data_IF_896702079274
#
_entry.id   IF_896702079274
#
_cell.length_a   1.000
_cell.length_b   1.000
_cell.length_c   1.000
_cell.angle_alpha   90.00
_cell.angle_beta   90.00
_cell.angle_gamma   90.00
#
_symmetry.space_group_name_H-M   'P 1'
#
loop_
_entity.id
_entity.type
_entity.pdbx_description
1 polymer ?
#
# COMPACT_ATOMS: atom_id res chain seq x y z
N UNK A 1 3.65 25.26 17.80
CA UNK A 1 3.26 24.26 17.14
C UNK A 1 3.26 23.00 16.94
N UNK A 2 2.12 22.52 17.57
CA UNK A 2 2.01 21.16 18.92
C UNK A 2 1.43 20.25 17.66
N UNK A 3 2.31 19.10 17.97
CA UNK A 3 1.39 17.69 17.59
C UNK A 3 1.06 17.56 16.47
N UNK A 4 0.52 18.71 15.18
CA UNK A 4 0.32 18.52 13.76
C UNK A 4 1.48 17.35 12.92
N UNK A 5 0.75 16.94 12.02
CA UNK A 5 1.84 15.78 11.33
C UNK A 5 2.39 17.25 9.65
N UNK A 6 2.82 16.34 9.15
CA UNK A 6 3.57 17.25 8.04
C UNK A 6 2.66 17.95 7.24
N UNK A 7 1.58 17.25 7.12
CA UNK A 7 0.40 17.45 6.02
C UNK A 7 -0.66 18.30 6.59
N UNK A 8 -0.50 18.60 8.11
CA UNK A 8 -1.45 19.49 8.79
C UNK A 8 -1.53 20.69 7.60
N UNK A 9 -3.04 21.34 7.85
CA UNK A 9 -3.81 22.21 7.10
C UNK A 9 -3.92 22.31 5.56
N UNK A 10 -3.38 20.76 5.02
CA UNK A 10 -4.08 20.27 3.91
C UNK A 10 -5.32 18.99 4.02
N UNK A 11 -6.44 19.87 3.38
CA UNK A 11 -7.92 19.15 2.67
C UNK A 11 -7.72 18.02 1.66
N UNK A 12 -7.99 16.65 2.30
CA UNK A 12 -8.04 15.45 0.63
C UNK A 12 -9.84 14.83 0.94
N UNK A 13 -10.06 15.56 -0.36
CA UNK A 13 -11.37 14.44 -0.65
C UNK A 13 -11.04 12.99 -1.23
N UNK A 14 -11.08 12.00 -0.73
CA UNK A 14 -10.80 11.07 -1.30
C UNK A 14 -12.58 10.05 -1.49
N UNK A 15 -12.80 10.33 -2.84
CA UNK A 15 -13.81 9.67 -3.52
C UNK A 15 -13.59 7.76 -3.85
N UNK A 16 -12.86 7.04 -3.64
CA UNK A 16 -12.06 5.64 -3.40
C UNK A 16 -12.72 5.06 -2.05
N UNK A 17 -13.28 3.55 -2.30
CA UNK A 17 -13.83 2.79 -2.36
C UNK A 17 -12.80 1.99 -1.33
N UNK A 18 -11.89 1.40 -2.00
CA UNK A 18 -10.75 0.21 -1.45
C UNK A 18 -9.63 0.20 -2.33
N UNK A 19 -8.42 -0.22 -1.82
CA UNK A 19 -7.46 -0.44 -3.23
C UNK A 19 -6.67 0.63 -2.67
N UNK A 20 -6.12 0.81 -3.86
CA UNK A 20 -4.20 1.83 -3.98
C UNK A 20 -4.89 2.95 -3.28
N UNK A 21 -5.89 3.77 -3.92
CA UNK A 21 -6.54 4.99 -3.14
C UNK A 21 -6.99 5.03 -2.13
N UNK A 22 -7.49 4.36 -1.44
CA UNK A 22 -7.61 4.15 -0.16
C UNK A 22 -6.72 4.14 1.01
N UNK A 23 -5.54 3.20 0.32
CA UNK A 23 -4.13 2.88 0.87
C UNK A 23 -3.62 4.68 0.75
N UNK A 24 -3.77 5.11 -0.24
CA UNK A 24 -2.99 6.70 -0.21
C UNK A 24 -3.42 7.50 0.43
N UNK A 25 -4.49 7.98 0.65
CA UNK A 25 -5.27 8.70 1.36
C UNK A 25 -5.24 8.55 2.77
N UNK A 26 -4.73 7.23 2.57
CA UNK A 26 -4.41 6.61 4.11
C UNK A 26 -3.53 6.56 4.76
N UNK A 27 -2.45 6.90 4.13
CA UNK A 27 -1.17 7.37 3.96
C UNK A 27 -0.76 8.79 4.27
N UNK A 28 -1.63 9.35 3.55
CA UNK A 28 -1.80 11.12 4.07
C UNK A 28 -2.66 11.57 4.90
N UNK A 29 -3.16 10.74 5.50
CA UNK A 29 -3.83 11.09 7.09
C UNK A 29 -3.10 10.65 8.00
N UNK A 30 -2.33 9.83 7.86
CA UNK A 30 -1.31 9.37 8.84
C UNK A 30 -0.24 10.86 9.17
N UNK A 31 0.12 11.02 7.76
CA UNK A 31 0.62 12.39 7.58
C UNK A 31 0.58 13.80 8.13
N UNK A 32 -0.77 13.73 8.60
CA UNK A 32 -1.76 14.87 9.02
C UNK A 32 -2.72 15.41 8.58
N UNK A 33 -2.91 14.85 7.55
CA UNK A 33 -3.98 15.58 6.38
C UNK A 33 -5.36 15.54 6.82
N UNK A 34 -6.63 16.30 6.43
CA UNK A 34 -7.96 16.20 6.46
C UNK A 34 -8.53 15.71 5.93
N UNK A 35 -8.51 14.41 6.09
CA UNK A 35 -9.13 13.19 4.84
C UNK A 35 -10.68 13.20 5.08
N UNK A 36 -11.28 13.50 4.18
CA UNK A 36 -12.86 13.14 3.68
C UNK A 36 -13.18 12.12 2.97
N UNK A 37 -13.18 11.23 3.08
CA UNK A 37 -13.92 10.33 2.40
C UNK A 37 -15.16 10.06 2.18
N UNK A 38 -15.13 10.28 0.75
CA UNK A 38 -16.53 10.65 -0.15
C UNK A 38 -17.29 9.39 -0.77
N UNK A 39 -18.41 9.11 0.03
CA UNK A 39 -19.29 8.09 -0.46
C UNK A 39 -20.60 8.39 -1.11
N UNK A 40 -21.34 7.44 -1.60
CA UNK A 40 -21.97 7.57 -2.52
C UNK A 40 -23.39 7.32 -1.96
N UNK A 41 -24.33 8.28 -1.75
CA UNK A 41 -25.53 7.86 -0.87
C UNK A 41 -26.11 6.69 -0.97
N UNK A 42 -26.59 5.58 0.26
CA UNK A 42 -27.00 4.46 -0.16
C UNK A 42 -27.94 4.61 -0.80
N UNK A 43 -28.42 3.61 -1.98
CA UNK A 43 -29.57 3.18 -2.37
C UNK A 43 -30.04 2.06 -2.35
N UNK A 44 -31.14 1.76 -2.54
CA UNK A 44 -32.07 0.40 -2.46
C UNK A 44 -31.51 -0.18 -3.13
N UNK A 45 -31.22 -1.40 -2.95
CA UNK A 45 -31.05 -2.62 -4.28
C UNK A 45 -29.33 -2.30 -4.82
N UNK A 46 -28.57 -0.99 -4.14
CA UNK A 46 -26.92 -1.48 -4.63
C UNK A 46 -26.11 -1.56 -3.82
N UNK A 47 -25.76 -2.56 -3.69
CA UNK A 47 -24.37 -3.41 -2.91
C UNK A 47 -22.92 -2.21 -2.69
N UNK A 48 -23.08 -1.55 -1.46
CA UNK A 48 -21.82 -0.91 -1.72
C UNK A 48 -20.44 -1.35 -0.37
N UNK A 49 -19.58 -2.02 -1.00
CA UNK A 49 -18.63 -2.33 -0.47
C UNK A 49 -18.47 -1.39 0.48
N UNK A 50 -18.14 -1.84 2.19
CA UNK A 50 -18.24 -1.21 2.89
C UNK A 50 -17.09 -2.12 3.63
N UNK A 51 -15.69 -2.05 3.86
CA UNK A 51 -14.62 -2.92 4.22
C UNK A 51 -14.78 -2.63 5.76
N UNK A 52 -14.60 -4.00 6.29
CA UNK A 52 -14.76 -3.84 7.70
C UNK A 52 -13.46 -3.01 8.63
N UNK A 53 -14.02 -3.08 9.82
CA UNK A 53 -13.62 -1.91 10.41
C UNK A 53 -11.84 -1.85 10.99
N UNK A 54 -10.92 -2.51 10.80
CA UNK A 54 -9.64 -2.94 10.60
C UNK A 54 -8.96 -3.08 9.42
N UNK A 55 -10.05 -2.65 8.21
CA UNK A 55 -9.22 -2.82 7.04
C UNK A 55 -8.55 -1.17 6.53
N UNK A 56 -7.69 -0.99 6.06
CA UNK A 56 -7.19 0.20 5.59
C UNK A 56 -6.48 0.72 7.10
N UNK A 57 -6.27 0.30 8.26
CA UNK A 57 -6.24 0.59 9.61
C UNK A 57 -7.54 1.47 9.91
N UNK A 58 -8.52 0.98 9.91
CA UNK A 58 -10.04 1.68 10.16
C UNK A 58 -10.10 2.86 9.68
N UNK A 59 -9.47 2.95 8.77
CA UNK A 59 -9.67 4.68 8.13
C UNK A 59 -9.59 5.57 9.27
N UNK A 60 -8.76 5.15 10.31
CA UNK A 60 -8.51 6.23 11.39
C UNK A 60 -8.10 7.38 10.90
N UNK A 61 -8.64 8.53 11.95
CA UNK A 61 -7.95 10.37 11.47
C UNK A 61 -8.74 10.21 10.31
N UNK A 62 -9.99 10.03 9.69
CA UNK A 62 -10.65 10.56 8.70
C UNK A 62 -12.02 10.37 8.72
N UNK A 63 -12.29 11.81 8.55
CA UNK A 63 -13.95 12.32 8.50
C UNK A 63 -15.09 11.30 7.10
N UNK A 64 -15.78 11.31 7.22
CA UNK A 64 -16.73 10.52 6.26
C UNK A 64 -17.96 11.54 6.00
N UNK A 65 -18.33 11.49 4.41
CA UNK A 65 -19.73 11.84 4.20
C UNK A 65 -20.20 11.48 2.74
N UNK A 66 -21.24 11.24 2.31
CA UNK A 66 -21.57 10.76 0.93
C UNK A 66 -22.75 11.96 0.31
N UNK A 67 -22.20 11.64 -1.34
CA UNK A 67 -23.01 12.59 -2.14
C UNK A 67 -23.58 12.08 -2.90
N UNK A 68 -25.19 12.73 -3.21
CA UNK A 68 -25.02 11.82 -4.83
C UNK A 68 -24.77 12.54 -6.17
N UNK A 69 -23.75 12.35 -6.26
CA UNK A 69 -23.20 13.14 -7.75
C UNK A 69 -24.04 12.67 -8.84
N UNK A 70 -24.82 11.80 -9.31
CA UNK A 70 -26.00 11.86 -10.23
C UNK A 70 -27.13 13.18 -10.32
N UNK A 71 -27.39 13.67 -8.84
CA UNK A 71 -27.92 14.99 -8.98
C UNK A 71 -27.41 16.27 -9.10
N UNK A 72 -27.74 16.87 -9.78
CA UNK A 72 -27.28 18.05 -9.69
C UNK A 72 -27.15 19.09 -8.35
N UNK A 73 -27.94 19.00 -7.61
CA UNK A 73 -27.55 19.01 -5.94
C UNK A 73 -26.17 18.57 -5.59
N UNK A 74 -26.14 17.73 -5.60
CA UNK A 74 -25.22 16.64 -4.90
C UNK A 74 -23.89 16.88 -5.46
N UNK A 75 -24.08 17.09 -6.94
CA UNK A 75 -23.07 17.13 -7.89
C UNK A 75 -22.10 19.35 -7.47
N UNK A 76 -23.38 19.86 -7.39
CA UNK A 76 -22.97 21.27 -6.66
C UNK A 76 -22.88 21.31 -5.42
N UNK A 77 -23.05 20.45 -4.24
CA UNK A 77 -22.30 20.52 -3.34
C UNK A 77 -21.12 20.34 -2.84
N UNK A 78 -20.93 19.24 -3.51
CA UNK A 78 -19.24 18.03 -4.02
C UNK A 78 -18.61 19.56 -4.34
N UNK A 79 -19.01 19.79 -5.54
CA UNK A 79 -18.30 20.71 -6.72
C UNK A 79 -17.83 22.45 -5.08
N UNK A 80 -18.64 22.53 -4.85
CA UNK A 80 -18.23 23.93 -3.27
C UNK A 80 -17.17 23.10 -2.55
N UNK A 81 -17.39 21.96 -2.17
CA UNK A 81 -16.18 21.48 -0.91
C UNK A 81 -14.90 21.13 -1.56
N UNK A 82 -14.96 21.02 -2.96
CA UNK A 82 -13.99 20.88 -4.00
C UNK A 82 -13.27 22.12 -3.82
N UNK A 83 -13.88 22.90 -3.56
CA UNK A 83 -13.18 24.60 -4.40
C UNK A 83 -12.17 25.23 -2.40
N UNK A 84 -12.66 24.66 -1.56
CA UNK A 84 -11.70 24.38 -0.35
C UNK A 84 -10.76 23.14 -0.33
N UNK A 85 -10.83 22.29 -1.09
CA UNK A 85 -9.67 20.83 -1.43
C UNK A 85 -8.46 21.78 -1.46
N UNK A 86 -7.65 21.27 -0.99
CA UNK A 86 -6.11 21.03 -1.74
C UNK A 86 -5.76 19.36 -2.51
N UNK A 87 -6.54 18.71 -2.38
CA UNK A 87 -6.07 17.29 -3.03
C UNK A 87 -7.24 16.72 -3.07
N UNK A 88 -7.92 16.72 -4.92
CA UNK A 88 -9.29 15.28 -4.85
C UNK A 88 -8.36 13.72 -5.28
N UNK A 89 -9.05 12.91 -4.42
CA UNK A 89 -8.22 11.71 -4.83
C UNK A 89 -9.49 10.72 -5.56
N UNK A 90 -9.63 10.41 -6.81
CA UNK A 90 -10.51 8.90 -7.27
C UNK A 90 -10.18 7.70 -7.98
N UNK A 91 -10.90 7.15 -7.42
CA UNK A 91 -10.70 5.25 -8.38
C UNK A 91 -12.05 4.86 -9.20
N UNK A 92 -12.03 5.94 -10.10
CA UNK A 92 -13.28 5.30 -10.71
C UNK A 92 -12.50 4.74 -12.17
N UNK A 93 -13.67 3.73 -13.07
CA UNK A 93 -13.22 3.90 -14.15
C UNK A 93 -12.98 5.06 -15.21
N UNK A 94 -12.07 5.47 -16.28
CA UNK A 94 -11.66 6.33 -16.64
C UNK A 94 -13.05 6.50 -17.74
N UNK A 95 -12.98 8.11 -17.48
CA UNK A 95 -14.20 8.91 -17.94
C UNK A 95 -15.75 8.51 -16.72
N UNK A 96 -15.55 8.24 -16.16
CA UNK A 96 -16.71 8.08 -15.15
C UNK A 96 -16.61 9.20 -14.60
N UNK A 97 -15.88 10.06 -13.55
CA UNK A 97 -15.93 10.82 -12.90
C UNK A 97 -16.29 12.43 -14.00
N UNK A 98 -15.94 12.68 -14.85
CA UNK A 98 -16.33 13.43 -16.37
C UNK A 98 -18.20 13.09 -16.50
N UNK A 99 -18.26 12.16 -16.57
CA UNK A 99 -20.12 12.15 -16.83
C UNK A 99 -20.60 12.55 -15.54
N UNK A 100 -19.86 12.63 -14.15
CA UNK A 100 -20.47 12.90 -13.19
C UNK A 100 -20.30 14.29 -12.63
N UNK A 101 -20.06 15.02 -13.79
CA UNK A 101 -19.63 16.78 -13.82
C UNK A 101 -17.90 16.91 -12.22
N UNK A 102 -17.27 15.70 -11.77
CA UNK A 102 -16.69 16.25 -10.77
C UNK A 102 -15.01 15.50 -11.37
N UNK A 103 -14.88 15.14 -12.74
CA UNK A 103 -13.57 15.36 -13.32
C UNK A 103 -12.25 16.27 -12.69
N UNK A 104 -11.14 16.06 -13.26
CA UNK A 104 -9.96 16.56 -13.39
C UNK A 104 -10.71 18.66 -14.04
N UNK A 105 -10.96 18.30 -15.19
CA UNK A 105 -11.30 19.17 -16.08
C UNK A 105 -12.54 20.25 -14.82
N UNK A 106 -13.63 19.65 -14.78
CA UNK A 106 -14.17 20.31 -13.93
C UNK A 106 -13.83 21.19 -12.71
N UNK A 107 -12.69 20.47 -11.65
CA UNK A 107 -12.35 20.88 -11.08
C UNK A 107 -11.39 21.84 -10.84
N UNK A 108 -10.52 21.23 -11.75
CA UNK A 108 -9.46 22.39 -11.81
C UNK A 108 -9.55 23.73 -12.63
N UNK A 109 -10.68 23.71 -13.43
CA UNK A 109 -10.77 24.95 -13.84
C UNK A 109 -11.84 26.21 -12.82
N UNK A 110 -12.15 25.43 -11.87
CA UNK A 110 -12.48 25.90 -10.37
C UNK A 110 -11.48 26.08 -9.71
N UNK A 111 -11.33 25.30 -9.13
CA UNK A 111 -9.65 25.42 -8.40
C UNK A 111 -8.53 24.77 -8.95
N UNK A 112 -8.00 26.48 -9.32
CA UNK A 112 -6.38 25.98 -10.88
C UNK A 112 -5.24 25.39 -9.28
N UNK A 113 -5.40 25.62 -7.97
CA UNK A 113 -5.08 25.26 -7.09
C UNK A 113 -4.93 23.38 -6.34
N UNK A 114 -5.70 23.27 -6.91
CA UNK A 114 -6.26 21.82 -6.83
C UNK A 114 -4.80 20.41 -7.55
N UNK A 115 -4.83 19.53 -6.12
CA UNK A 115 -3.90 18.43 -6.95
C UNK A 115 -5.22 17.30 -7.15
N UNK A 116 -5.66 16.96 -8.30
CA UNK A 116 -6.42 16.11 -8.67
C UNK A 116 -5.65 14.86 -8.89
N UNK A 117 -5.93 13.88 -8.06
CA UNK A 117 -5.17 12.05 -7.98
C UNK A 117 -6.05 11.21 -8.94
N UNK A 118 -6.31 10.70 -10.08
CA UNK A 118 -6.72 9.41 -10.62
C UNK A 118 -6.11 8.95 -10.54
N UNK A 119 -6.42 7.17 -9.68
CA UNK A 119 -5.99 6.08 -9.52
C UNK A 119 -6.77 4.86 -10.57
N UNK A 120 -6.20 4.20 -11.00
CA UNK A 120 -6.56 3.79 -12.17
C UNK A 120 -6.05 2.02 -12.30
N UNK A 121 -6.49 0.81 -12.95
CA UNK A 121 -5.72 0.20 -13.14
C UNK A 121 -4.30 0.01 -14.03
N UNK A 122 -4.92 0.56 -15.28
CA UNK A 122 -4.05 1.08 -17.11
C UNK A 122 -3.82 2.51 -17.19
N UNK A 123 -4.04 3.58 -15.99
CA UNK A 123 -3.76 4.19 -16.45
C UNK A 123 -5.48 5.45 -17.04
N UNK A 124 -5.42 5.96 -17.44
CA UNK A 124 -6.38 7.27 -18.06
C UNK A 124 -6.83 7.05 -19.26
N UNK A 125 -5.43 6.61 -20.09
CA UNK A 125 -4.91 6.14 -21.10
C UNK A 125 -4.49 4.94 -22.00
N UNK A 126 -4.25 4.73 -23.15
CA UNK A 126 -3.59 3.39 -23.32
C UNK A 126 -5.07 2.54 -23.99
N UNK A 127 -4.27 1.41 -24.52
CA UNK A 127 -5.08 0.27 -24.70
C UNK A 127 -6.47 -0.39 -23.52
N UNK A 128 -5.57 -0.71 -22.52
CA UNK A 128 -6.53 -0.78 -21.97
C UNK A 128 -6.73 -0.61 -20.26
N UNK A 129 -6.84 0.81 -20.85
CA UNK A 129 -7.55 1.64 -19.74
C UNK A 129 -8.97 1.50 -19.09
N UNK A 130 -9.56 0.82 -20.48
CA UNK A 130 -11.32 0.57 -19.66
C UNK A 130 -11.13 -1.05 -19.19
N UNK A 131 -9.77 -1.91 -18.54
CA UNK A 131 -10.31 -3.01 -18.08
C UNK A 131 -10.60 -3.24 -16.82
N UNK A 132 -10.83 -4.03 -16.48
CA UNK A 132 -11.22 -4.29 -15.19
C UNK A 132 -10.43 -5.23 -14.97
N UNK A 133 -9.74 -4.65 -13.23
CA UNK A 133 -8.86 -5.57 -12.67
C UNK A 133 -8.33 -5.16 -10.99
N UNK A 134 -8.10 -6.01 -10.29
CA UNK A 134 -7.71 -6.27 -9.56
C UNK A 134 -5.38 -6.86 -9.13
N UNK A 135 -5.12 -6.35 -8.10
CA UNK A 135 -3.94 -6.51 -7.34
C UNK A 135 -2.88 -8.03 -8.29
N UNK A 136 -3.69 -9.07 -8.33
CA UNK A 136 -2.90 -10.06 -9.14
C UNK A 136 -3.02 -9.62 -10.15
N UNK A 137 -3.97 -9.25 -11.48
CA UNK A 137 -4.03 -8.97 -12.96
C UNK A 137 -2.78 -7.75 -13.10
N UNK A 138 -2.55 -6.80 -12.30
CA UNK A 138 -1.38 -5.64 -12.20
C UNK A 138 -0.15 -6.76 -12.38
N UNK A 139 -0.01 -7.40 -11.51
CA UNK A 139 1.43 -8.19 -10.92
C UNK A 139 1.15 -9.32 -12.35
N UNK A 140 0.45 -9.63 -13.09
CA UNK A 140 0.37 -10.52 -14.44
C UNK A 140 0.72 -10.08 -15.15
N UNK A 141 0.46 -8.88 -15.56
CA UNK A 141 0.65 -7.67 -16.95
C UNK A 141 1.80 -7.04 -16.47
N UNK A 142 2.68 -7.12 -15.69
CA UNK A 142 3.61 -6.11 -15.81
C UNK A 142 4.93 -6.72 -15.28
N UNK A 143 4.85 -8.53 -15.44
CA UNK A 143 5.55 -9.35 -15.44
C UNK A 143 6.37 -9.82 -14.10
N UNK A 144 5.69 -9.32 -13.31
CA UNK A 144 6.05 -9.69 -11.67
C UNK A 144 5.75 -11.47 -11.57
N UNK A 145 4.34 -11.56 -11.48
CA UNK A 145 4.04 -12.95 -11.35
C UNK A 145 5.21 -13.88 -12.49
N UNK A 146 5.29 -13.71 -13.39
CA UNK A 146 6.45 -14.21 -14.27
C UNK A 146 7.55 -14.75 -13.49
N UNK A 147 8.40 -14.13 -12.89
CA UNK A 147 9.53 -14.02 -11.70
C UNK A 147 9.55 -14.32 -10.76
N UNK A 148 8.57 -14.88 -10.01
CA UNK A 148 7.92 -15.28 -8.85
C UNK A 148 8.37 -16.43 -8.68
N UNK A 149 8.50 -17.08 -7.89
CA UNK A 149 9.02 -18.67 -7.54
C UNK A 149 6.77 -19.74 -7.87
N UNK A 150 7.61 -20.63 -8.32
CA UNK A 150 6.74 -21.81 -8.52
C UNK A 150 6.05 -22.60 -8.08
N UNK A 151 5.14 -22.93 -8.06
CA UNK A 151 4.04 -24.14 -7.35
C UNK A 151 4.43 -25.59 -7.80
N UNK A 152 4.28 -26.64 -7.01
CA UNK A 152 4.66 -28.03 -7.51
C UNK A 152 4.21 -28.49 -8.87
N UNK A 153 3.11 -27.61 -9.57
CA UNK A 153 2.72 -28.40 -10.72
C UNK A 153 3.02 -26.96 -11.67
N UNK A 154 4.80 -26.16 -11.53
CA UNK A 154 4.93 -24.95 -12.12
C UNK A 154 3.82 -23.85 -12.45
N UNK A 155 3.19 -23.55 -12.05
CA UNK A 155 2.44 -22.43 -12.19
C UNK A 155 3.07 -21.27 -11.34
N UNK A 156 3.40 -20.18 -11.46
CA UNK A 156 3.41 -18.58 -10.37
C UNK A 156 2.99 -19.19 -9.36
N UNK A 157 3.67 -18.85 -8.18
CA UNK A 157 2.77 -18.66 -6.99
C UNK A 157 1.78 -17.29 -6.58
N UNK A 158 0.94 -17.41 -5.85
CA UNK A 158 0.69 -16.03 -5.30
C UNK A 158 1.02 -15.91 -4.46
N UNK A 159 1.09 -14.05 -4.63
CA UNK A 159 1.56 -13.26 -3.63
C UNK A 159 1.11 -13.33 -2.45
N UNK A 160 1.50 -13.14 -1.33
CA UNK A 160 0.75 -13.68 0.52
C UNK A 160 0.11 -12.35 0.49
N UNK A 161 0.39 -10.96 -0.39
CA UNK A 161 -0.44 -9.68 0.00
C UNK A 161 -0.73 -8.76 -1.51
N UNK A 162 -1.91 -7.95 -0.99
CA UNK A 162 -2.22 -6.71 -2.30
C UNK A 162 -0.66 -5.60 -2.65
N UNK A 163 0.37 -6.72 -3.22
CA UNK A 163 1.35 -5.94 -3.27
C UNK A 163 1.10 -4.75 -4.35
N UNK A 164 0.78 -4.85 -5.77
CA UNK A 164 0.43 -3.87 -6.46
C UNK A 164 -0.03 -2.92 -6.20
N UNK A 165 -1.31 -3.05 -5.17
CA UNK A 165 -2.20 -2.29 -4.23
C UNK A 165 -1.14 -1.43 -3.76
N UNK A 166 -0.69 -1.90 -2.92
CA UNK A 166 0.15 -1.17 -1.49
C UNK A 166 1.20 -0.36 -2.11
N UNK A 167 2.09 -0.55 -3.18
CA UNK A 167 3.59 -0.55 -3.64
C UNK A 167 3.39 0.26 -4.66
N UNK A 168 2.56 -0.43 -5.96
CA UNK A 168 2.26 0.22 -7.12
C UNK A 168 1.82 1.54 -7.39
N UNK A 169 0.60 1.01 -6.59
CA UNK A 169 -0.43 2.29 -6.60
C UNK A 169 -0.40 2.98 -5.26
N UNK A 170 -0.75 2.68 -4.38
CA UNK A 170 -1.02 3.66 -3.17
C UNK A 170 -0.09 4.78 -2.96
N UNK A 171 1.14 3.79 -2.63
CA UNK A 171 2.49 4.80 -1.83
C UNK A 171 3.04 5.66 -3.30
N UNK A 172 2.52 4.97 -4.89
CA UNK A 172 3.30 5.91 -5.54
C UNK A 172 1.83 6.62 -5.75
N UNK A 173 0.66 7.00 -5.57
CA UNK A 173 -0.42 7.91 -5.40
C UNK A 173 0.06 9.05 -4.00
N UNK A 174 0.65 8.41 -3.15
CA UNK A 174 0.69 9.18 -1.79
C UNK A 174 2.36 9.99 -2.01
N UNK A 175 3.47 9.46 -2.49
CA UNK A 175 4.29 10.26 -3.22
C UNK A 175 4.22 11.32 -4.01
N UNK A 176 3.01 10.93 -5.48
CA UNK A 176 3.33 11.99 -5.99
C UNK A 176 2.44 12.78 -5.79
N UNK A 177 1.30 12.94 -5.01
CA UNK A 177 0.36 13.91 -4.49
C UNK A 177 1.49 14.82 -4.05
N UNK A 178 2.22 14.20 -2.92
CA UNK A 178 3.14 14.87 -1.73
C UNK A 178 3.86 16.08 -2.83
N UNK A 179 4.91 15.44 -3.86
CA UNK A 179 5.41 15.76 -4.58
C UNK A 179 4.62 17.07 -5.61
N UNK A 180 3.46 17.20 -5.73
CA UNK A 180 2.76 17.91 -6.18
C UNK A 180 1.98 19.16 -5.46
N UNK A 181 1.97 18.39 -4.33
CA UNK A 181 1.90 19.37 -3.23
C UNK A 181 3.09 20.60 -2.72
N UNK A 182 4.15 20.04 -2.52
CA UNK A 182 5.54 20.85 -2.72
C UNK A 182 5.65 21.49 -3.73
N UNK A 183 5.76 21.34 -5.50
CA UNK A 183 6.01 22.37 -6.57
C UNK A 183 4.47 22.90 -6.54
N UNK A 184 2.94 22.44 -5.88
CA UNK A 184 2.14 23.93 -5.80
C UNK A 184 2.79 24.70 -4.70
N UNK A 185 3.48 24.82 -3.97
CA UNK A 185 3.63 25.55 -2.63
C UNK A 185 4.72 27.17 -3.69
N UNK A 186 5.57 26.39 -4.29
CA UNK A 186 6.73 27.26 -5.47
C UNK A 186 5.73 28.10 -6.49
N UNK A 187 4.74 27.20 -7.70
CA UNK A 187 4.11 27.31 -8.65
C UNK A 187 2.98 28.36 -8.46
N UNK A 188 2.19 28.07 -7.26
CA UNK A 188 1.03 28.56 -6.75
C UNK A 188 0.03 27.27 -7.24
N UNK A 189 0.16 26.68 -8.29
CA UNK A 189 -0.81 26.02 -9.49
C UNK A 189 -0.56 24.39 -9.26
N UNK A 190 -1.66 24.24 -9.42
CA UNK A 190 -2.64 22.25 -8.86
C UNK A 190 -2.08 21.76 -10.48
N UNK A 191 -2.42 20.19 -10.25
CA UNK A 191 -2.08 19.33 -11.41
C UNK A 191 -2.97 17.99 -11.35
N UNK A 192 -2.82 17.74 -12.62
CA UNK A 192 -3.92 16.26 -12.47
C UNK A 192 -2.57 15.11 -12.87
N UNK A 193 -3.07 14.68 -11.93
CA UNK A 193 -1.74 13.10 -11.49
C UNK A 193 -3.02 11.96 -11.98
N UNK A 194 -2.40 10.96 -13.53
CA UNK A 194 -2.52 9.78 -13.94
C UNK A 194 -1.88 8.95 -13.11
N UNK A 195 -2.27 8.27 -12.52
CA UNK A 195 -1.39 6.86 -11.42
C UNK A 195 -1.75 5.70 -11.87
N UNK A 196 -0.86 5.18 -13.07
CA UNK A 196 -1.16 4.01 -12.94
C UNK A 196 -0.68 2.84 -12.49
N UNK A 197 -1.62 2.07 -11.85
CA UNK A 197 -1.23 0.50 -11.12
C UNK A 197 -0.60 -0.36 -11.70
N UNK A 198 -0.79 -0.64 -13.09
CA UNK A 198 0.01 -1.34 -13.97
C UNK A 198 1.79 -0.85 -14.08
N UNK A 199 1.80 0.87 -14.38
CA UNK A 199 2.85 1.30 -14.57
C UNK A 199 4.41 1.53 -13.13
N UNK A 200 3.65 1.40 -12.17
CA UNK A 200 3.72 1.15 -10.82
C UNK A 200 4.41 -0.03 -10.82
N UNK A 201 3.81 -1.54 -11.15
CA UNK A 201 4.38 -2.88 -11.25
C UNK A 201 5.61 -2.64 -11.80
N UNK A 202 5.16 -2.42 -12.61
CA UNK A 202 6.20 -2.51 -14.45
C UNK A 202 7.98 -1.56 -13.96
N UNK A 203 7.46 -0.29 -13.20
CA UNK A 203 8.33 0.29 -12.09
C UNK A 203 9.26 -0.85 -11.64
N UNK A 204 8.29 -1.21 -10.15
CA UNK A 204 8.93 -2.48 -8.98
C UNK A 204 9.51 -3.16 -9.76
N UNK A 205 9.50 -3.71 -11.14
CA UNK A 205 10.54 -4.47 -12.20
C UNK A 205 11.68 -4.30 -12.49
N UNK A 206 12.05 -2.71 -12.55
CA UNK A 206 12.64 -2.19 -13.28
C UNK A 206 14.03 -3.26 -13.48
N UNK A 207 15.12 -3.48 -12.17
CA UNK A 207 15.88 -3.82 -12.46
C UNK A 207 16.07 -5.39 -13.26
N UNK A 208 15.08 -6.29 -13.57
CA UNK A 208 15.19 -7.36 -14.29
C UNK A 208 14.24 -6.43 -16.03
N UNK A 209 13.53 -5.49 -16.08
CA UNK A 209 12.95 -5.08 -17.01
C UNK A 209 14.21 -4.39 -17.72
N UNK A 210 14.83 -3.22 -17.29
CA UNK A 210 16.74 -3.06 -17.61
C UNK A 210 17.68 -3.56 -18.04
N UNK A 211 17.77 -5.00 -17.55
CA UNK A 211 18.69 -5.48 -18.25
C UNK A 211 18.28 -6.72 -19.85
N UNK A 212 16.58 -6.66 -19.40
CA UNK A 212 15.99 -7.53 -20.57
C UNK A 212 16.40 -6.27 -22.11
N UNK A 213 16.41 -5.18 -21.48
CA UNK A 213 16.06 -4.20 -22.65
C UNK A 213 17.29 -3.85 -23.13
N UNK A 214 18.45 -4.20 -22.19
CA UNK A 214 19.86 -3.76 -22.49
C UNK A 214 20.70 -5.10 -23.08
N UNK A 215 20.15 -6.73 -23.13
CA UNK A 215 20.70 -7.44 -23.32
C UNK A 215 20.15 -8.39 -24.22
N UNK A 216 19.38 -8.58 -24.18
CA UNK A 216 18.04 -9.84 -24.56
C UNK A 216 17.68 -10.89 -23.97
N UNK A 217 18.39 -10.59 -22.59
CA UNK A 217 18.29 -11.75 -21.70
C UNK A 217 16.80 -11.97 -21.05
N UNK A 218 16.50 -13.32 -21.09
CA UNK A 218 15.01 -12.79 -20.37
C UNK A 218 15.21 -13.91 -19.02
N UNK A 219 14.78 -12.78 -17.90
CA UNK A 219 14.64 -13.06 -16.44
C UNK A 219 13.58 -14.08 -16.06
N UNK A 220 13.79 -14.82 -15.44
CA UNK A 220 12.79 -15.77 -14.77
C UNK A 220 13.10 -16.30 -13.19
N UNK A 221 12.75 -17.00 -12.85
CA UNK A 221 12.54 -17.85 -11.46
C UNK A 221 14.57 -18.47 -11.20
N UNK A 222 14.73 -17.43 -9.93
CA UNK A 222 16.26 -18.88 -10.41
C UNK A 222 17.31 -18.00 -11.37
N UNK A 223 16.88 -17.26 -11.92
CA UNK A 223 17.53 -16.15 -13.28
C UNK A 223 18.74 -15.68 -12.19
N UNK A 224 18.42 -14.37 -11.58
CA UNK A 224 19.48 -14.10 -9.99
C UNK A 224 19.46 -14.45 -8.59
N UNK A 225 20.65 -14.04 -7.97
CA UNK A 225 20.79 -14.11 -6.51
C UNK A 225 19.25 -13.76 -6.17
N UNK A 226 18.89 -12.45 -6.16
CA UNK A 226 17.90 -12.67 -5.46
C UNK A 226 16.32 -13.13 -6.03
N UNK A 227 16.29 -14.01 -7.02
CA UNK A 227 15.45 -14.75 -7.13
C UNK A 227 15.54 -16.23 -6.89
N UNK A 228 16.53 -16.25 -6.11
CA UNK A 228 16.76 -18.11 -5.36
C UNK A 228 18.13 -18.37 -6.46
N UNK A 229 18.85 -17.87 -7.25
CA UNK A 229 19.85 -18.71 -7.92
C UNK A 229 20.79 -19.37 -7.39
N UNK A 230 21.40 -18.89 -6.22
CA UNK A 230 22.15 -19.60 -5.51
C UNK A 230 21.58 -20.21 -3.90
N UNK A 231 22.34 -20.61 -3.67
CA UNK A 231 21.83 -21.21 -2.18
C UNK A 231 22.02 -20.13 -1.13
N UNK A 232 23.23 -19.11 -1.20
CA UNK A 232 23.12 -18.20 -0.43
C UNK A 232 21.55 -16.68 -0.03
N UNK A 233 20.58 -17.58 -0.91
CA UNK A 233 19.44 -16.09 -1.01
C UNK A 233 18.51 -17.31 -1.08
N UNK A 234 18.28 -18.04 -0.04
CA UNK A 234 16.79 -18.93 -0.25
C UNK A 234 16.10 -18.74 0.71
N UNK A 235 15.23 -20.25 1.11
CA UNK A 235 14.27 -20.44 2.47
C UNK A 235 14.72 -21.96 2.45
N UNK A 236 14.70 -22.39 3.65
CA UNK A 236 15.27 -23.42 4.18
C UNK A 236 14.31 -23.64 5.39
N UNK A 237 14.19 -25.22 5.05
CA UNK A 237 13.07 -25.88 6.03
C UNK A 237 13.82 -26.51 7.34
N UNK A 238 13.19 -26.34 8.76
CA UNK A 238 13.91 -26.61 9.80
C UNK A 238 13.04 -27.97 10.39
N UNK A 239 13.78 -28.72 11.45
CA UNK A 239 13.40 -29.87 11.71
C UNK A 239 12.12 -29.87 12.33
N UNK A 240 11.40 -28.86 12.62
CA UNK A 240 10.11 -28.45 13.11
C UNK A 240 9.40 -28.23 12.34
N UNK A 241 9.81 -28.46 10.58
CA UNK A 241 8.93 -27.90 9.50
C UNK A 241 8.68 -26.70 9.57
N UNK A 242 8.87 -25.70 10.28
CA UNK A 242 9.24 -24.04 9.94
C UNK A 242 10.22 -23.62 9.11
N UNK A 243 10.35 -22.54 8.78
CA UNK A 243 11.10 -21.76 7.51
C UNK A 243 12.42 -20.48 8.13
N UNK A 244 13.33 -20.80 7.35
CA UNK A 244 14.30 -19.47 7.68
C UNK A 244 14.36 -19.17 6.29
N UNK A 245 14.82 -17.57 6.14
CA UNK A 245 15.21 -17.03 5.05
C UNK A 245 16.51 -16.63 5.54
N UNK A 246 17.07 -17.15 4.28
CA UNK A 246 18.63 -16.87 4.49
C UNK A 246 19.00 -15.75 3.33
N UNK A 247 19.69 -14.79 3.26
CA UNK A 247 20.05 -13.99 2.60
C UNK A 247 21.86 -13.29 2.36
N UNK A 248 22.36 -14.75 2.42
CA UNK A 248 23.62 -13.96 2.87
C UNK A 248 24.71 -13.80 1.52
N UNK A 249 24.55 -12.92 1.23
CA UNK A 249 24.45 -12.65 0.01
C UNK A 249 26.17 -12.22 -0.15
N UNK A 250 26.63 -11.14 0.85
CA UNK A 250 28.07 -10.64 1.09
C UNK A 250 28.62 -12.07 1.12
N UNK A 251 30.16 -12.24 0.76
CA UNK A 251 30.93 -13.22 0.94
C UNK A 251 31.33 -13.51 2.34
N UNK A 252 31.24 -12.69 3.45
CA UNK A 252 31.91 -12.56 4.44
C UNK A 252 30.54 -13.41 5.27
N UNK A 253 29.13 -12.79 5.01
CA UNK A 253 28.37 -13.55 5.80
C UNK A 253 27.88 -15.00 5.36
N UNK A 254 28.08 -15.24 4.31
CA UNK A 254 28.13 -16.37 3.82
C UNK A 254 29.46 -17.19 4.30
N UNK A 255 30.46 -16.99 4.47
CA UNK A 255 31.46 -17.51 5.15
C UNK A 255 31.04 -18.10 6.52
N UNK A 256 30.68 -16.91 7.70
CA UNK A 256 30.09 -17.16 8.98
C UNK A 256 28.53 -18.04 8.75
N UNK A 257 27.91 -18.02 7.96
CA UNK A 257 26.94 -19.06 7.62
C UNK A 257 27.47 -20.54 7.60
N UNK A 258 28.09 -20.96 6.47
CA UNK A 258 29.41 -21.94 6.69
C UNK A 258 29.94 -22.57 7.47
N UNK A 259 30.72 -21.59 8.22
CA UNK A 259 31.55 -21.97 9.58
C UNK A 259 30.15 -22.47 10.71
N UNK A 260 29.03 -21.60 11.13
CA UNK A 260 28.48 -21.68 11.98
C UNK A 260 27.36 -23.12 11.91
N UNK A 261 27.19 -23.23 10.40
CA UNK A 261 27.19 -24.68 10.30
C UNK A 261 27.85 -26.07 9.74
N UNK A 262 29.10 -25.58 9.86
CA UNK A 262 29.87 -26.87 9.68
C UNK A 262 29.80 -27.50 7.88
N UNK A 263 29.57 -26.07 7.62
CA UNK A 263 29.97 -26.47 5.72
C UNK A 263 30.82 -25.46 5.26
N UNK A 264 32.13 -25.79 6.28
CA UNK A 264 33.21 -24.19 5.04
C UNK A 264 33.53 -24.71 3.91
N UNK A 265 33.19 -26.42 3.71
CA UNK A 265 33.84 -26.78 2.55
C UNK A 265 32.62 -26.00 1.44
N UNK A 266 32.29 -25.17 1.52
CA UNK A 266 31.24 -23.94 0.42
C UNK A 266 31.24 -22.80 0.48
N UNK A 267 32.12 -22.41 1.37
CA UNK A 267 32.61 -21.35 1.31
C UNK A 267 32.81 -20.49 0.05
N UNK A 268 34.15 -20.97 -0.72
CA UNK A 268 34.78 -20.62 -1.59
C UNK A 268 33.17 -20.81 -3.15
N UNK A 269 32.44 -21.87 -3.09
CA UNK A 269 31.42 -22.54 -3.73
C UNK A 269 30.67 -21.31 -3.66
N UNK A 270 30.40 -20.27 -3.05
CA UNK A 270 29.02 -19.39 -3.38
C UNK A 270 27.96 -19.12 -4.41
N UNK A 271 28.75 -18.72 -5.17
CA UNK A 271 28.10 -18.26 -7.02
C UNK A 271 28.77 -19.63 -7.78
N UNK A 272 29.00 -20.41 -7.41
CA UNK A 272 29.11 -21.46 -8.49
C UNK A 272 28.50 -22.47 -8.73
N UNK A 273 27.63 -21.58 -9.59
CA UNK A 273 26.86 -22.67 -10.63
C UNK A 273 26.74 -23.89 -10.65
N UNK A 274 27.53 -24.84 -10.57
CA UNK A 274 28.02 -26.09 -11.28
C UNK A 274 27.68 -27.08 -10.01
N UNK A 275 27.69 -26.35 -8.70
CA UNK A 275 27.19 -27.16 -7.57
C UNK A 275 26.29 -26.48 -6.44
N UNK A 276 25.51 -25.55 -7.21
CA UNK A 276 24.63 -24.80 -6.14
C UNK A 276 23.31 -26.14 -5.87
N UNK A 277 23.19 -27.23 -6.67
CA UNK A 277 22.32 -28.10 -5.96
C UNK A 277 22.87 -28.56 -4.80
N UNK A 278 24.05 -29.09 -4.56
CA UNK A 278 24.76 -29.90 -3.55
C UNK A 278 24.76 -28.75 -2.37
N UNK A 279 25.29 -27.65 -2.48
CA UNK A 279 25.30 -26.53 -1.76
C UNK A 279 23.72 -26.65 -1.16
N UNK A 280 22.68 -26.48 -1.48
CA UNK A 280 21.66 -26.18 -0.86
C UNK A 280 21.02 -27.28 -0.43
N UNK A 281 21.65 -28.66 -0.99
CA UNK A 281 21.33 -29.84 -0.50
C UNK A 281 22.01 -30.06 1.10
N UNK A 282 23.38 -29.71 1.30
CA UNK A 282 23.96 -30.10 2.19
C UNK A 282 23.23 -28.70 3.54
N UNK A 283 23.41 -27.06 2.87
CA UNK A 283 22.54 -26.10 3.89
C UNK A 283 21.47 -26.82 4.46
N UNK A 284 20.43 -27.44 3.84
CA UNK A 284 19.12 -27.74 3.94
C UNK A 284 19.52 -28.97 4.98
N UNK A 285 20.07 -30.09 4.63
CA UNK A 285 20.07 -31.19 5.88
C UNK A 285 20.31 -30.72 6.67
N UNK A 286 21.46 -29.92 7.12
CA UNK A 286 21.72 -29.04 8.11
C UNK A 286 20.95 -28.34 8.93
N UNK A 287 20.18 -27.20 8.16
CA UNK A 287 18.98 -26.61 8.61
C UNK A 287 17.85 -27.37 9.25
N UNK A 288 17.59 -28.92 8.73
CA UNK A 288 16.26 -29.44 9.34
C UNK A 288 16.80 -30.19 10.39
N UNK A 289 17.98 -30.28 11.29
CA UNK A 289 18.41 -30.61 12.36
C UNK A 289 18.09 -30.20 13.29
N UNK A 290 17.75 -29.02 13.67
CA UNK A 290 17.15 -28.10 15.06
C UNK A 290 15.92 -27.45 14.45
N UNK A 291 14.98 -26.94 15.06
CA UNK A 291 14.07 -26.24 15.11
C UNK A 291 14.34 -24.37 14.59
N UNK A 292 13.32 -24.04 13.88
CA UNK A 292 13.57 -22.52 13.77
C UNK A 292 14.28 -21.18 14.38
N UNK A 293 13.36 -21.60 15.60
CA UNK A 293 13.74 -20.88 17.04
C UNK A 293 15.25 -21.47 17.62
N UNK A 294 15.74 -22.33 17.47
CA UNK A 294 16.90 -22.86 17.73
C UNK A 294 17.94 -22.09 16.99
N UNK A 295 17.78 -21.83 15.46
CA UNK A 295 18.77 -21.72 14.39
C UNK A 295 18.80 -19.65 14.29
N UNK A 296 17.52 -19.38 14.75
CA UNK A 296 17.64 -18.11 14.83
C UNK A 296 18.30 -17.63 15.80
N UNK A 297 18.24 -18.06 16.85
CA UNK A 297 18.94 -17.64 18.26
C UNK A 297 20.32 -17.86 18.01
N UNK A 298 20.88 -18.80 17.14
CA UNK A 298 22.20 -19.35 16.66
C UNK A 298 22.77 -18.62 15.71
N UNK A 299 22.25 -17.97 14.89
CA UNK A 299 22.71 -17.35 13.51
C UNK A 299 22.59 -15.97 13.15
N UNK A 300 21.39 -15.52 13.89
CA UNK A 300 20.57 -14.04 14.00
C UNK A 300 21.83 -13.23 14.16
N UNK A 301 22.12 -13.53 15.44
CA UNK A 301 23.22 -12.29 16.22
C UNK A 301 24.87 -12.77 15.53
N UNK A 302 25.25 -13.76 14.48
CA UNK A 302 25.91 -14.28 13.98
C UNK A 302 26.65 -13.56 12.77
N UNK A 303 25.93 -12.45 12.27
CA UNK A 303 26.25 -11.62 10.93
C UNK A 303 26.18 -12.43 9.87
N UNK A 304 25.31 -13.89 9.80
CA UNK A 304 24.46 -14.61 9.40
C UNK A 304 23.77 -14.36 7.91
N UNK A 305 22.84 -13.38 7.69
CA UNK A 305 21.82 -12.89 7.17
C UNK A 305 20.80 -13.62 7.36
N UNK A 306 20.32 -14.29 8.66
CA UNK A 306 19.41 -15.24 9.01
C UNK A 306 18.26 -14.74 9.68
N UNK A 307 17.13 -15.13 9.37
CA UNK A 307 15.61 -14.32 9.76
C UNK A 307 14.60 -15.63 9.73
N UNK A 308 13.74 -15.83 11.08
CA UNK A 308 12.87 -16.82 10.91
C UNK A 308 11.47 -15.82 9.87
N UNK A 309 10.75 -16.85 9.10
CA UNK A 309 9.46 -17.48 8.25
C UNK A 309 8.33 -16.68 9.60
N UNK A 310 7.99 -15.67 10.27
CA UNK A 310 7.27 -15.73 11.17
C UNK A 310 5.76 -15.31 10.04
N UNK A 311 5.17 -16.17 11.29
CA UNK A 311 2.96 -16.20 11.05
C UNK A 311 2.84 -14.56 11.26
N UNK A 312 2.01 -14.26 10.64
CA UNK A 312 1.49 -12.40 11.24
C UNK A 312 1.45 -12.59 12.72
N UNK A 313 0.63 -13.53 13.29
CA UNK A 313 0.73 -13.47 14.93
C UNK A 313 2.34 -13.29 15.50
N UNK A 314 3.11 -14.13 15.00
CA UNK A 314 4.02 -13.76 15.65
C UNK A 314 4.61 -12.61 15.17
N UNK A 315 4.71 -12.09 14.38
CA UNK A 315 5.20 -10.62 13.76
C UNK A 315 4.91 -9.95 14.80
N UNK A 316 3.54 -9.76 15.39
CA UNK A 316 2.65 -8.78 15.85
C UNK A 316 3.08 -8.81 17.32
N UNK A 317 4.00 -9.46 17.81
CA UNK A 317 4.36 -9.71 19.04
C UNK A 317 5.96 -9.63 19.09
N UNK A 318 6.72 -9.94 17.94
CA UNK A 318 8.32 -9.87 17.95
C UNK A 318 8.84 -8.53 17.98
N UNK A 319 9.64 -8.68 19.27
CA UNK A 319 10.35 -7.53 19.98
C UNK A 319 10.81 -6.72 19.49
N UNK A 320 11.24 -6.58 17.83
CA UNK A 320 12.00 -5.47 16.99
C UNK A 320 10.55 -4.86 16.73
N UNK A 321 9.41 -5.41 16.74
CA UNK A 321 8.37 -4.61 15.89
C UNK A 321 7.93 -3.60 17.18
N UNK A 322 7.86 -4.32 18.18
CA UNK A 322 7.08 -3.70 19.74
C UNK A 322 7.68 -2.96 20.01
N UNK A 323 9.23 -3.09 19.58
CA UNK A 323 10.34 -1.76 20.21
C UNK A 323 10.32 -0.38 19.52
N UNK A 324 9.84 -0.59 17.90
CA UNK A 324 9.18 0.37 17.46
C UNK A 324 8.34 0.68 17.47
N UNK A 325 6.85 0.34 18.02
CA UNK A 325 6.17 0.52 18.02
C UNK A 325 4.98 0.66 17.02
N UNK A 326 5.29 -0.19 15.93
CA UNK A 326 4.62 -0.97 14.94
C UNK A 326 3.41 -1.31 14.90
N UNK A 327 2.60 -1.42 16.26
CA UNK A 327 1.38 -1.86 16.28
C UNK A 327 0.82 -1.18 17.58
N UNK A 328 -0.16 -0.55 17.52
CA UNK A 328 -1.06 0.33 18.47
C UNK A 328 -2.64 -0.23 18.96
N UNK A 329 -2.50 0.27 19.74
CA UNK A 329 -4.03 -0.09 20.56
C UNK A 329 -5.13 1.13 19.86
N UNK A 330 -6.43 0.65 19.50
CA UNK A 330 -7.02 1.76 19.13
C UNK A 330 -8.41 1.70 19.37
N UNK A 331 -9.11 2.14 19.47
CA UNK A 331 -10.73 2.13 20.24
C UNK A 331 -12.13 2.53 19.11
N UNK A 332 -12.70 1.79 18.72
CA UNK A 332 -14.14 1.58 17.71
C UNK A 332 -15.30 1.49 18.61
N UNK A 333 -15.77 2.91 18.21
CA UNK A 333 -17.54 2.99 19.01
C UNK A 333 -17.76 1.54 18.99
N UNK A 334 -18.25 0.79 17.59
CA UNK A 334 -19.04 -0.31 18.10
C UNK A 334 -18.15 -1.67 18.49
N UNK A 335 -17.03 -1.76 17.86
CA UNK A 335 -15.90 -2.99 17.70
C UNK A 335 -15.54 -3.04 19.16
N UNK A 336 -15.24 -1.76 20.09
CA UNK A 336 -14.02 -2.24 21.13
C UNK A 336 -12.91 -1.57 21.28
N UNK A 337 -12.18 -1.62 21.86
CA UNK A 337 -10.29 -1.98 21.47
C UNK A 337 -9.92 -3.05 20.94
N UNK A 338 -9.34 -2.69 20.11
CA UNK A 338 -8.10 -3.54 19.40
C UNK A 338 -7.09 -2.93 19.11
N UNK A 339 -6.51 -4.04 18.62
CA UNK A 339 -4.71 -3.58 18.03
C UNK A 339 -4.90 -3.36 16.30
N UNK A 340 -4.12 -2.73 16.28
CA UNK A 340 -3.74 -2.18 14.75
C UNK A 340 -2.21 -1.90 14.66
N UNK A 341 -2.08 -1.89 13.12
CA UNK A 341 -0.71 -1.60 12.43
C UNK A 341 -0.43 -0.06 12.38
N UNK A 342 0.17 0.59 13.29
CA UNK A 342 0.69 2.00 13.41
C UNK A 342 1.53 2.81 12.14
N UNK A 343 1.18 3.94 12.19
CA UNK A 343 1.99 4.50 10.64
C UNK A 343 3.39 4.58 11.04
N UNK A 344 3.76 4.41 9.72
CA UNK A 344 5.58 4.39 9.45
C UNK A 344 5.79 5.57 9.25
N UNK A 345 6.22 6.74 10.19
CA UNK A 345 7.03 7.84 10.47
C UNK A 345 8.27 7.88 9.66
N UNK A 346 9.18 6.71 9.38
CA UNK A 346 10.52 7.35 9.27
C UNK A 346 11.38 7.87 10.16
N UNK A 347 11.15 7.96 11.29
CA UNK A 347 11.19 8.69 12.50
C UNK A 347 11.40 9.93 12.70
N UNK A 348 10.09 10.25 11.90
CA UNK A 348 9.04 11.90 12.47
C UNK A 348 8.30 11.98 13.29
N UNK A 349 8.04 13.26 13.38
CA UNK A 349 7.15 13.30 15.02
C UNK A 349 6.07 12.67 14.42
N UNK A 350 5.80 11.65 15.87
CA UNK A 350 4.42 11.38 15.95
C UNK A 350 3.26 11.87 16.88
N UNK A 351 1.89 12.09 16.27
CA UNK A 351 0.89 12.75 16.87
C UNK A 351 0.53 11.69 18.19
N UNK A 352 0.95 12.44 19.65
CA UNK A 352 0.73 11.97 21.09
C UNK A 352 -0.75 11.67 21.63
N UNK A 353 -1.60 11.75 20.37
CA UNK A 353 -3.11 11.27 20.74
C UNK A 353 -3.68 9.21 20.67
N UNK A 354 -4.41 9.06 21.12
CA UNK A 354 -5.50 7.86 20.91
C UNK A 354 -5.86 8.02 19.68
N UNK A 355 -5.68 6.65 19.43
CA UNK A 355 -5.98 6.28 18.07
C UNK A 355 -7.74 6.05 18.14
N UNK A 356 -8.70 6.82 17.34
CA UNK A 356 -9.75 6.12 17.52
C UNK A 356 -10.26 5.87 15.71
N UNK A 357 -11.07 4.85 15.74
CA UNK A 357 -11.48 4.59 14.52
C UNK A 357 -12.63 4.85 14.10
N UNK A 358 -12.95 5.55 13.43
CA UNK A 358 -14.19 5.91 13.17
C UNK A 358 -15.49 4.85 12.81
N UNK A 359 -16.45 4.72 13.34
CA UNK A 359 -17.61 4.08 12.75
C UNK A 359 -18.24 4.76 11.33
N UNK A 360 -18.08 4.09 10.79
CA UNK A 360 -18.39 4.12 9.01
C UNK A 360 -20.19 4.52 8.43
N UNK A 361 -20.79 4.20 9.95
CA UNK A 361 -22.14 4.04 9.94
C UNK A 361 -22.62 6.02 10.16
N UNK A 362 -21.92 6.58 10.59
CA UNK A 362 -21.88 8.16 11.24
C UNK A 362 -20.93 8.87 10.18
N UNK A 363 -21.96 9.65 9.63
CA UNK A 363 -21.64 10.87 8.71
C UNK A 363 -21.17 12.62 9.62
N UNK A 364 -19.88 12.96 8.90
CA UNK A 364 -19.83 14.53 9.27
C UNK A 364 -20.39 15.26 8.12
N UNK A 365 -21.04 15.01 7.72
CA UNK A 365 -21.99 15.70 6.26
C UNK A 365 -22.12 17.25 6.94
N UNK A 366 -23.57 17.44 7.70
CA UNK A 366 -22.82 18.68 8.18
C UNK A 366 -22.07 19.68 8.68
N UNK A 367 -21.34 19.21 9.76
CA UNK A 367 -20.27 19.88 9.75
C UNK A 367 -19.32 20.31 8.90
N UNK A 368 -18.46 18.90 7.50
CA UNK A 368 -18.01 19.51 6.96
C UNK A 368 -18.21 20.36 5.69
N UNK A 369 -20.01 20.51 5.12
CA UNK A 369 -20.68 21.04 4.57
C UNK A 369 -20.59 22.57 5.12
N UNK A 370 -20.41 22.89 6.64
CA UNK A 370 -20.66 24.02 7.42
C UNK A 370 -19.51 24.51 7.56
N UNK A 371 -18.13 23.88 7.84
CA UNK A 371 -16.90 24.69 7.66
C UNK A 371 -16.31 24.97 6.08
N UNK A 372 -16.80 24.43 4.73
CA UNK A 372 -17.10 24.56 3.55
C UNK A 372 -17.76 25.88 3.20
N UNK A 373 -18.50 26.83 4.21
CA UNK A 373 -19.46 27.83 4.32
C UNK A 373 -20.71 27.61 3.33
N UNK A 374 -21.65 26.43 3.29
CA UNK A 374 -22.31 26.18 2.64
C UNK A 374 -23.72 26.78 3.86
N UNK A 375 -24.78 27.52 3.54
CA UNK A 375 -25.74 28.29 4.23
C UNK A 375 -26.32 26.86 5.08
N UNK A 376 -26.38 27.04 6.15
CA UNK A 376 -26.80 26.16 7.17
C UNK A 376 -28.42 25.32 6.66
N UNK A 377 -29.38 26.50 6.28
CA UNK A 377 -31.07 25.74 5.73
C UNK A 377 -30.83 25.01 4.68
N UNK A 378 -29.85 25.68 3.33
CA UNK A 378 -28.97 24.66 2.40
C UNK A 378 -28.88 22.52 3.16
N UNK A 379 -28.16 22.80 3.76
CA UNK A 379 -27.23 22.19 4.39
C UNK A 379 -28.48 20.71 5.25
N UNK A 380 -28.66 21.29 5.84
CA UNK A 380 -30.49 20.60 6.37
C UNK A 380 -31.20 20.37 5.20
N UNK A 381 -31.64 21.51 4.39
CA UNK A 381 -32.20 21.02 3.11
C UNK A 381 -31.65 19.31 2.27
N UNK A 382 -29.97 19.41 1.97
CA UNK A 382 -29.78 18.69 1.39
C UNK A 382 -29.58 17.10 2.00
N UNK A 383 -29.51 17.33 3.39
CA UNK A 383 -29.41 16.03 4.60
C UNK A 383 -31.15 15.17 4.25
N UNK A 384 -31.89 16.16 4.49
CA UNK A 384 -33.30 16.11 4.46
C UNK A 384 -33.46 15.33 3.01
N UNK A 385 -33.46 15.76 2.23
CA UNK A 385 -33.65 15.08 0.48
C UNK A 385 -32.72 14.36 0.06
N UNK A 386 -32.21 13.42 1.26
CA UNK A 386 -30.81 12.66 1.14
C UNK A 386 -30.04 12.56 -0.19
N UNK A 387 -29.72 13.44 -0.43
CA UNK A 387 -28.80 14.41 -1.32
C UNK A 387 -27.30 14.07 -0.92
N UNK A 388 -27.46 14.19 0.34
CA UNK A 388 -26.14 14.22 1.48
C UNK A 388 -26.64 13.39 2.54
N UNK A 389 -25.29 12.49 2.95
CA UNK A 389 -25.48 11.59 3.78
C UNK A 389 -24.19 11.38 5.01
#
# INVERSE_FOLDING_TARGET
MDGCGALCGVRVLDLSTVGPAARASRILSDYGADVVKVGAVPRSGVVQITPPHYAYSGQRGMRRMSFDLKSEAGCSAFLHLADAADVVIESFRPGVAARLGVGAGDLLSRNPRLVYCSTSGFGQDGPRRSWASHDLNYLAVGGFLDCSGRTADGRPALPGATVADIAAGGMQAAMSIMAALLERNRTGTGQHLDVSIADGVFAMMSLYVDEYLATGVEPGPGHYILTGRYACYDTYTCGDRRHLAVAAIEPQFWANLCRALGLERWIDHQFDDSVQDDVRSDVGAVIATRSRDEWVGVLGPGDCCVAPVNTVAEATVDEQFLARRVVLDAEHPVAGSFRQVAAVWAGTVEPNEPVVVPDAAISDAVELLTEAGVDPDRVRQLVEDGVVA
#
